data_IF_773530462776
#
_entry.id   IF_773530462776
#
_cell.length_a   1.000
_cell.length_b   1.000
_cell.length_c   1.000
_cell.angle_alpha   90.00
_cell.angle_beta   90.00
_cell.angle_gamma   90.00
#
_symmetry.space_group_name_H-M   'P 1'
#
loop_
_entity.id
_entity.type
_entity.pdbx_description
1 polymer ?
#
# COMPACT_ATOMS: atom_id res chain seq x y z
N UNK A 1 13.97 -103.75 7.57
CA UNK A 1 13.94 -102.64 6.78
C UNK A 1 13.41 -102.61 5.77
N UNK A 2 12.82 -101.48 5.06
CA UNK A 2 12.55 -100.32 5.95
C UNK A 2 10.81 -99.76 5.30
N UNK A 3 9.82 -99.62 6.05
CA UNK A 3 8.59 -98.22 5.85
C UNK A 3 8.15 -97.62 4.55
N UNK A 4 6.95 -97.43 5.17
CA UNK A 4 6.26 -96.28 4.80
C UNK A 4 5.71 -95.61 3.21
N UNK A 5 4.77 -95.46 2.57
CA UNK A 5 3.87 -94.69 2.55
C UNK A 5 3.08 -94.35 1.92
N UNK A 6 1.43 -93.87 2.22
CA UNK A 6 1.10 -93.23 1.68
C UNK A 6 0.46 -92.92 0.13
N UNK A 7 -0.54 -92.52 0.09
CA UNK A 7 -1.06 -91.16 0.21
C UNK A 7 -2.77 -91.26 -0.35
N UNK A 8 -3.51 -90.39 0.18
CA UNK A 8 -5.00 -90.57 0.44
C UNK A 8 -4.70 -88.82 -0.19
N UNK A 9 -5.85 -88.76 -1.26
CA UNK A 9 -5.93 -87.48 -2.35
C UNK A 9 -7.31 -87.21 -1.84
N UNK A 10 -7.30 -85.24 -1.38
CA UNK A 10 -8.37 -84.79 -0.54
C UNK A 10 -8.15 -83.50 -2.28
N UNK A 11 -9.54 -83.34 -2.50
CA UNK A 11 -9.37 -82.26 -3.60
C UNK A 11 -9.81 -81.12 -2.92
N UNK A 12 -8.64 -79.64 -2.89
CA UNK A 12 -9.00 -78.55 -1.92
C UNK A 12 -9.85 -77.55 -3.34
N UNK A 13 -10.70 -77.16 -2.62
CA UNK A 13 -12.09 -76.29 -3.74
C UNK A 13 -11.10 -74.96 -3.56
N UNK A 14 -11.24 -73.82 -4.63
CA UNK A 14 -10.27 -72.64 -4.38
C UNK A 14 -11.41 -71.43 -4.24
N UNK A 15 -11.39 -70.71 -2.90
CA UNK A 15 -12.59 -69.58 -3.23
C UNK A 15 -11.60 -68.35 -3.70
N UNK A 16 -11.96 -67.78 -4.45
CA UNK A 16 -11.96 -66.28 -4.97
C UNK A 16 -12.38 -65.60 -4.09
N UNK A 17 -11.57 -64.69 -3.44
CA UNK A 17 -12.04 -63.86 -2.89
C UNK A 17 -11.15 -62.34 -3.55
N UNK A 18 -11.83 -61.63 -4.68
CA UNK A 18 -10.94 -60.28 -5.05
C UNK A 18 -11.76 -59.34 -3.95
N UNK A 19 -10.97 -58.32 -3.03
CA UNK A 19 -12.22 -57.14 -2.78
C UNK A 19 -11.90 -56.30 -3.64
N UNK A 20 -12.71 -55.35 -2.96
CA UNK A 20 -13.19 -54.25 -3.93
C UNK A 20 -11.79 -53.38 -3.16
N UNK A 21 -10.73 -52.63 -3.97
CA UNK A 21 -9.99 -51.36 -3.72
C UNK A 21 -10.81 -50.23 -3.78
N UNK A 22 -11.05 -50.07 -2.31
CA UNK A 22 -11.60 -48.64 -2.18
C UNK A 22 -10.35 -47.66 -2.51
N UNK A 23 -10.70 -46.85 -3.48
CA UNK A 23 -9.92 -45.76 -3.85
C UNK A 23 -9.14 -44.80 -2.95
N UNK A 24 -8.49 -44.69 -2.75
CA UNK A 24 -8.07 -43.97 -1.42
C UNK A 24 -8.73 -42.63 -1.73
N UNK A 25 -8.85 -41.56 -0.88
CA UNK A 25 -9.14 -40.13 -1.26
C UNK A 25 -7.56 -39.53 -1.36
N UNK A 26 -7.86 -39.30 -2.73
CA UNK A 26 -6.33 -38.24 -2.86
C UNK A 26 -5.96 -37.42 -2.13
N UNK A 27 -4.83 -37.94 -1.68
CA UNK A 27 -4.35 -36.42 -0.54
C UNK A 27 -4.24 -35.00 -0.94
N UNK A 28 -5.59 -34.57 -0.57
CA UNK A 28 -5.57 -33.43 -0.17
C UNK A 28 -4.09 -32.65 0.05
N UNK A 29 -3.50 -31.50 -0.62
CA UNK A 29 -2.63 -31.11 0.32
C UNK A 29 -2.67 -30.50 1.57
N UNK A 30 -2.01 -30.51 2.74
CA UNK A 30 -2.28 -30.27 3.79
C UNK A 30 -2.91 -28.49 3.89
N UNK A 31 -3.69 -28.39 4.76
CA UNK A 31 -4.49 -27.05 5.08
C UNK A 31 -3.05 -26.12 5.55
N UNK A 32 -2.89 -25.03 5.44
CA UNK A 32 -1.59 -24.55 6.67
C UNK A 32 -2.28 -24.45 7.58
N UNK A 33 -1.58 -24.58 8.82
CA UNK A 33 -1.52 -24.35 10.38
C UNK A 33 -2.19 -22.74 10.39
N UNK A 34 -1.18 -21.64 9.85
CA UNK A 34 -1.04 -20.27 9.11
C UNK A 34 -2.08 -19.70 8.57
N UNK A 35 -3.40 -19.41 8.28
CA UNK A 35 -3.71 -19.26 7.10
C UNK A 35 -3.71 -18.15 5.92
N UNK A 36 -1.95 -17.36 6.61
CA UNK A 36 -1.42 -16.32 5.90
C UNK A 36 -0.38 -17.06 5.32
N UNK A 37 -0.52 -18.60 5.19
CA UNK A 37 0.54 -18.92 4.30
C UNK A 37 0.36 -19.92 2.98
N UNK A 38 -1.13 -20.04 3.13
CA UNK A 38 -1.85 -19.48 1.63
C UNK A 38 -2.22 -18.73 1.23
N UNK A 39 -1.59 -17.11 1.38
CA UNK A 39 -1.51 -16.07 0.27
C UNK A 39 -0.45 -16.41 -0.39
N UNK A 40 -0.17 -15.31 -1.47
CA UNK A 40 1.04 -15.72 -2.25
C UNK A 40 1.93 -15.18 -1.79
N UNK A 41 3.26 -15.62 -2.76
CA UNK A 41 4.36 -14.86 -1.62
C UNK A 41 4.60 -14.17 -3.54
N UNK A 42 5.31 -12.50 -2.95
CA UNK A 42 5.47 -11.60 -4.07
C UNK A 42 7.57 -11.81 -4.20
N UNK A 43 6.95 -11.89 -5.84
CA UNK A 43 8.50 -12.10 -6.52
C UNK A 43 9.56 -10.70 -6.06
N UNK A 44 10.43 -11.31 -5.84
CA UNK A 44 11.82 -10.40 -5.53
C UNK A 44 12.00 -9.48 -7.14
N UNK A 45 11.15 -8.50 -7.50
CA UNK A 45 11.06 -7.33 -8.53
C UNK A 45 10.58 -6.47 -8.15
N UNK A 46 11.76 -5.24 -8.35
CA UNK A 46 11.86 -3.99 -7.78
C UNK A 46 11.12 -3.59 -8.78
N UNK A 47 10.99 -3.36 -10.14
CA UNK A 47 10.35 -2.50 -11.15
C UNK A 47 9.66 -3.51 -12.17
N UNK A 48 8.46 -4.39 -11.54
CA UNK A 48 7.64 -4.94 -12.52
C UNK A 48 7.32 -4.64 -13.67
N UNK A 49 6.53 -5.16 -14.48
CA UNK A 49 5.44 -4.26 -15.62
C UNK A 49 3.94 -3.92 -14.85
N UNK A 50 3.41 -3.07 -15.15
CA UNK A 50 2.26 -2.45 -14.73
C UNK A 50 1.50 -4.05 -14.78
N UNK A 51 1.28 -4.07 -13.29
CA UNK A 51 0.08 -5.20 -13.09
C UNK A 51 0.30 -6.73 -13.39
N UNK A 52 1.87 -7.33 -13.97
CA UNK A 52 2.71 -8.08 -14.05
C UNK A 52 2.51 -8.90 -12.69
N UNK A 53 2.86 -8.43 -11.46
CA UNK A 53 2.93 -9.16 -10.27
C UNK A 53 1.42 -9.58 -10.07
N UNK A 54 0.45 -8.69 -10.17
CA UNK A 54 -0.67 -8.43 -9.66
C UNK A 54 -1.32 -9.97 -10.01
N UNK A 55 -1.31 -9.92 -10.84
CA UNK A 55 -1.87 -10.76 -12.09
C UNK A 55 -1.15 -12.70 -11.73
N UNK A 56 0.26 -12.25 -11.81
CA UNK A 56 0.86 -13.51 -11.32
C UNK A 56 0.26 -14.12 -9.82
N UNK A 57 0.33 -13.18 -9.11
CA UNK A 57 -0.58 -13.38 -7.67
C UNK A 57 -2.11 -13.64 -7.96
N UNK A 58 -2.39 -14.01 -8.69
CA UNK A 58 -4.03 -14.47 -8.91
C UNK A 58 -5.39 -13.18 -9.17
N UNK A 59 -4.78 -11.74 -9.02
CA UNK A 59 -5.60 -10.32 -8.89
C UNK A 59 -5.91 -10.41 -10.09
N UNK A 60 -7.20 -9.66 -10.41
CA UNK A 60 -8.30 -9.21 -11.45
C UNK A 60 -7.96 -7.79 -11.32
N UNK A 61 -7.02 -7.07 -12.67
CA UNK A 61 -7.10 -5.54 -12.29
C UNK A 61 -7.87 -4.87 -14.20
N UNK A 62 -7.54 -3.65 -13.54
CA UNK A 62 -8.53 -2.87 -14.52
C UNK A 62 -7.66 -2.22 -15.32
N UNK A 63 -8.44 -2.23 -16.71
CA UNK A 63 -7.84 -2.06 -17.79
C UNK A 63 -7.32 -0.13 -17.80
N UNK A 64 -6.63 0.29 -18.52
CA UNK A 64 -6.03 1.57 -18.56
C UNK A 64 -7.25 2.39 -18.56
N UNK A 65 -7.39 3.34 -17.78
CA UNK A 65 -8.55 4.85 -18.32
C UNK A 65 -10.29 3.73 -17.78
N UNK A 66 -9.95 2.68 -16.95
CA UNK A 66 -11.51 1.76 -16.72
C UNK A 66 -11.54 2.74 -15.27
N UNK A 67 -13.08 3.33 -15.08
CA UNK A 67 -13.13 4.36 -13.59
C UNK A 67 -13.67 3.07 -13.21
N UNK A 68 -12.83 2.82 -12.19
CA UNK A 68 -13.07 2.11 -11.14
C UNK A 68 -14.21 2.66 -9.54
N UNK A 69 -15.24 1.90 -9.95
CA UNK A 69 -16.53 3.07 -9.17
C UNK A 69 -16.49 2.98 -7.72
N UNK A 70 -15.70 4.08 -7.14
CA UNK A 70 -15.99 4.65 -6.16
C UNK A 70 -15.59 3.95 -4.26
N UNK A 71 -14.47 4.38 -3.64
CA UNK A 71 -14.03 3.76 -2.77
C UNK A 71 -12.59 4.04 -2.10
N UNK A 72 -11.35 3.87 -2.91
CA UNK A 72 -10.64 4.33 -2.54
C UNK A 72 -9.81 5.69 -2.61
N UNK A 73 -9.32 5.92 -1.81
CA UNK A 73 -8.69 7.66 -1.72
C UNK A 73 -7.27 7.63 -2.35
N UNK A 74 -6.68 6.09 -2.96
CA UNK A 74 -5.50 6.45 -2.96
C UNK A 74 -5.08 5.26 -4.10
N UNK A 75 -5.77 4.56 -4.83
CA UNK A 75 -6.25 3.76 -5.79
C UNK A 75 -7.22 4.12 -7.01
N UNK A 76 -7.46 5.41 -7.41
CA UNK A 76 -8.49 5.85 -7.91
C UNK A 76 -8.40 5.70 -9.62
N UNK A 77 -7.84 5.11 -10.61
CA UNK A 77 -7.60 4.86 -11.84
C UNK A 77 -7.48 3.82 -12.48
N UNK A 78 -6.42 2.91 -11.69
CA UNK A 78 -6.39 1.72 -11.93
C UNK A 78 -5.87 0.75 -10.57
N UNK A 79 -6.71 -0.09 -10.30
CA UNK A 79 -6.33 -1.12 -9.08
C UNK A 79 -6.59 -2.43 -9.31
N UNK A 80 -5.80 -3.92 -8.98
CA UNK A 80 -6.24 -4.75 -8.75
C UNK A 80 -6.86 -5.19 -7.62
N UNK A 81 -7.77 -6.64 -7.88
CA UNK A 81 -8.62 -6.63 -7.06
C UNK A 81 -8.28 -8.25 -6.54
N UNK A 82 -8.07 -8.55 -5.69
CA UNK A 82 -7.20 -10.51 -5.40
C UNK A 82 -6.76 -10.49 -4.24
N UNK A 83 -6.04 -11.47 -4.17
CA UNK A 83 -5.59 -12.02 -3.13
C UNK A 83 -4.45 -10.85 -2.29
N UNK A 84 -3.99 -10.72 -0.92
CA UNK A 84 -2.83 -9.30 -0.61
C UNK A 84 -1.74 -10.42 -0.31
N UNK A 85 -0.86 -9.89 -1.18
CA UNK A 85 0.64 -10.50 -0.51
C UNK A 85 0.94 -10.98 0.69
N UNK A 86 1.37 -11.89 0.84
CA UNK A 86 1.50 -12.65 2.28
C UNK A 86 2.57 -11.73 3.08
N UNK A 87 3.22 -11.31 2.70
CA UNK A 87 4.37 -9.95 3.10
C UNK A 87 3.23 -8.62 3.88
N UNK A 88 2.31 -8.32 3.16
CA UNK A 88 1.54 -7.35 3.25
C UNK A 88 0.68 -7.73 4.40
N UNK A 89 0.10 -8.90 4.34
CA UNK A 89 -1.11 -9.27 5.42
C UNK A 89 0.24 -9.89 6.63
N UNK A 90 0.84 -10.33 6.74
CA UNK A 90 2.00 -10.70 7.79
C UNK A 90 2.29 -9.28 8.67
N UNK A 91 2.60 -8.06 7.92
CA UNK A 91 2.57 -6.90 8.12
C UNK A 91 1.54 -6.30 9.00
N UNK A 92 0.00 -6.29 8.16
CA UNK A 92 -1.13 -5.63 9.08
C UNK A 92 -1.48 -6.81 10.40
N UNK A 93 -1.20 -7.61 10.28
CA UNK A 93 -1.45 -8.92 11.90
C UNK A 93 -0.27 -8.55 12.53
N UNK A 94 0.44 -7.84 12.28
CA UNK A 94 1.92 -7.41 13.34
C UNK A 94 1.67 -6.08 14.04
N UNK A 95 1.31 -4.81 13.11
CA UNK A 95 0.67 -3.75 13.20
C UNK A 95 -1.08 -3.25 13.76
N UNK A 96 -1.84 -3.87 13.42
CA UNK A 96 -2.89 -3.75 14.02
C UNK A 96 -3.70 -3.60 15.17
N UNK A 97 -2.99 -4.67 15.93
CA UNK A 97 -2.85 -4.81 17.47
C UNK A 97 -2.36 -3.32 18.09
N UNK A 98 -1.13 -2.60 17.70
CA UNK A 98 -0.43 -1.76 17.73
C UNK A 98 -1.78 -0.16 17.62
N UNK A 99 -2.34 -0.19 17.35
CA UNK A 99 -3.28 0.91 16.51
C UNK A 99 -4.91 0.97 17.30
N UNK A 100 -4.99 2.05 18.12
CA UNK A 100 -6.30 1.92 18.97
C UNK A 100 -7.14 2.03 18.24
N UNK A 101 -7.47 2.59 17.20
CA UNK A 101 -8.51 2.69 16.24
C UNK A 101 -8.66 1.54 15.44
N UNK A 102 -7.78 0.61 14.99
CA UNK A 102 -7.41 -0.34 13.64
C UNK A 102 -9.01 -1.44 13.84
N UNK A 103 -9.39 -1.70 13.27
CA UNK A 103 -10.50 -2.81 13.35
C UNK A 103 -9.71 -4.00 13.54
N UNK A 104 -10.28 -4.68 14.64
CA UNK A 104 -9.51 -6.07 14.85
C UNK A 104 -9.25 -6.97 13.51
N UNK A 105 -8.49 -7.83 13.73
CA UNK A 105 -7.76 -8.31 12.33
C UNK A 105 -8.76 -9.72 11.75
N UNK A 106 -9.73 -9.09 11.31
CA UNK A 106 -10.93 -9.93 11.21
C UNK A 106 -10.43 -11.78 10.94
N UNK A 107 -10.58 -12.90 11.48
CA UNK A 107 -9.86 -14.21 10.74
C UNK A 107 -9.83 -14.07 9.49
N UNK A 108 -8.32 -14.62 9.22
CA UNK A 108 -8.17 -15.01 7.58
C UNK A 108 -9.08 -15.11 5.90
N UNK A 109 -9.92 -14.51 6.12
CA UNK A 109 -10.69 -14.49 5.00
C UNK A 109 -10.97 -13.19 4.01
N UNK A 110 -10.26 -11.97 5.35
CA UNK A 110 -10.12 -10.70 4.40
C UNK A 110 -9.17 -10.09 3.33
N UNK A 111 -7.92 -11.37 3.31
CA UNK A 111 -7.00 -10.88 3.25
C UNK A 111 -6.76 -11.51 1.53
N UNK A 112 -7.92 -12.42 1.68
CA UNK A 112 -8.11 -13.30 0.00
C UNK A 112 -8.93 -12.28 -0.73
N UNK A 113 -9.31 -11.44 -0.74
CA UNK A 113 -10.01 -10.45 -2.10
C UNK A 113 -9.60 -8.90 -1.07
N UNK A 114 -8.03 -8.43 -1.15
CA UNK A 114 -8.38 -6.99 -1.40
C UNK A 114 -7.82 -5.84 -2.39
N UNK A 115 -8.15 -4.91 -2.23
CA UNK A 115 -7.90 -3.78 -3.33
C UNK A 115 -6.67 -3.26 -2.87
N UNK A 116 -5.80 -3.69 -4.29
CA UNK A 116 -4.33 -3.09 -4.27
C UNK A 116 -3.21 -2.95 -4.90
N UNK A 117 -2.35 -2.09 -5.49
CA UNK A 117 -1.42 -1.91 -6.82
C UNK A 117 -0.11 -2.47 -6.23
N UNK A 118 1.30 -2.64 -6.81
CA UNK A 118 2.15 -3.23 -7.05
C UNK A 118 2.77 -2.26 -7.69
N UNK A 119 3.88 -0.84 -6.97
CA UNK A 119 4.40 0.06 -7.66
C UNK A 119 5.86 -0.26 -7.86
N UNK A 120 6.96 0.09 -7.96
CA UNK A 120 8.18 0.14 -7.80
C UNK A 120 8.70 0.36 -6.69
N UNK A 121 9.39 -0.21 -6.42
CA UNK A 121 10.32 -0.15 -4.58
C UNK A 121 11.77 0.13 -5.00
N UNK A 122 12.69 1.23 -3.74
CA UNK A 122 13.81 0.82 -3.74
C UNK A 122 14.57 -0.20 -3.34
N UNK A 123 14.20 -1.53 -2.76
CA UNK A 123 15.16 -2.81 -2.40
C UNK A 123 14.57 -3.73 -3.63
N UNK A 124 14.70 -4.73 -2.96
CA UNK A 124 15.09 -6.00 -3.87
C UNK A 124 13.19 -6.44 -4.33
N UNK A 125 12.09 -6.02 -3.48
CA UNK A 125 11.04 -6.15 -4.01
C UNK A 125 10.49 -4.62 -4.64
N UNK A 126 8.94 -4.89 -5.49
CA UNK A 126 8.29 -3.69 -5.21
C UNK A 126 7.57 -3.36 -4.43
N UNK A 127 7.59 -2.10 -3.99
CA UNK A 127 6.33 -1.27 -2.73
C UNK A 127 5.09 -1.99 -3.47
N UNK A 128 4.02 -2.19 -2.51
CA UNK A 128 2.86 -2.09 -2.60
C UNK A 128 1.45 -2.05 -1.56
N UNK A 129 0.34 -1.23 -2.39
CA UNK A 129 -0.10 -0.21 -1.54
C UNK A 129 -1.52 -1.08 -1.43
N UNK A 130 -2.23 -0.85 -0.23
CA UNK A 130 -2.80 -1.91 -0.13
C UNK A 130 -4.14 -1.02 0.46
N UNK A 131 -5.67 -0.58 -0.16
CA UNK A 131 -7.03 -0.08 0.43
C UNK A 131 -7.61 -1.66 1.32
N UNK A 132 -7.33 -1.05 2.46
CA UNK A 132 -7.93 -2.02 3.71
C UNK A 132 -9.53 -1.86 4.00
N UNK A 133 -10.14 -0.81 3.05
CA UNK A 133 -11.53 -0.43 3.31
C UNK A 133 -12.08 -0.25 4.58
N UNK A 134 -12.20 0.68 5.38
CA UNK A 134 -13.42 0.61 6.43
C UNK A 134 -14.15 1.86 5.82
N UNK A 135 -15.40 1.42 6.01
CA UNK A 135 -16.67 2.33 5.87
C UNK A 135 -16.73 3.95 6.49
N UNK A 136 -16.75 4.88 5.49
CA UNK A 136 -16.40 6.63 5.62
C UNK A 136 -15.19 6.73 6.07
N UNK A 137 -14.17 6.10 6.48
CA UNK A 137 -12.94 6.71 6.78
C UNK A 137 -11.65 5.20 6.08
N UNK A 138 -10.89 6.25 5.25
CA UNK A 138 -9.85 5.57 4.56
C UNK A 138 -9.36 4.63 5.96
N UNK A 139 -8.25 3.03 4.99
CA UNK A 139 -7.45 2.50 5.91
C UNK A 139 -6.20 2.34 5.06
N UNK A 140 -5.51 2.86 4.78
CA UNK A 140 -4.58 2.63 3.33
C UNK A 140 -3.09 2.39 4.40
N UNK A 141 -2.76 0.64 4.23
CA UNK A 141 -1.33 0.20 4.14
C UNK A 141 -1.08 0.31 3.13
N UNK A 142 1.03 0.67 3.22
CA UNK A 142 1.47 0.43 2.05
C UNK A 142 2.82 0.04 2.69
N UNK A 143 3.70 -0.64 1.89
CA UNK A 143 5.37 -1.05 2.16
C UNK A 143 6.12 -0.14 0.99
N UNK A 144 7.06 -0.16 1.83
CA UNK A 144 8.37 1.02 1.23
C UNK A 144 9.75 0.23 1.56
N UNK A 145 10.04 -0.34 0.61
CA UNK A 145 11.37 -0.98 0.38
C UNK A 145 12.55 -0.11 0.48
N UNK A 146 13.00 -0.45 1.32
CA UNK A 146 14.27 0.15 1.43
C UNK A 146 15.44 -0.53 0.71
N UNK A 147 16.98 0.82 -0.01
CA UNK A 147 17.72 -0.12 -0.42
C UNK A 147 18.67 -0.94 0.07
N UNK A 148 18.61 -1.32 1.63
CA UNK A 148 18.96 -2.67 2.28
C UNK A 148 17.82 -3.23 3.03
N UNK A 149 17.67 -4.69 3.15
CA UNK A 149 16.77 -5.05 3.55
C UNK A 149 15.75 -5.15 4.90
N UNK A 150 17.06 -4.54 5.57
CA UNK A 150 16.40 -3.65 7.49
C UNK A 150 15.94 -1.90 7.18
N UNK A 151 16.28 -1.42 6.29
CA UNK A 151 15.51 0.07 5.87
C UNK A 151 13.98 -0.03 5.61
N UNK A 152 13.34 -1.58 5.13
CA UNK A 152 11.99 -1.26 4.66
C UNK A 152 10.91 -1.31 5.53
N UNK A 153 9.97 -0.70 5.56
CA UNK A 153 9.19 0.11 6.53
C UNK A 153 7.79 -0.36 5.71
N UNK A 154 7.24 0.07 6.28
CA UNK A 154 4.97 -0.10 6.63
C UNK A 154 4.23 1.35 6.86
N UNK A 155 3.79 1.72 6.16
CA UNK A 155 2.83 2.71 6.30
C UNK A 155 1.87 2.79 6.58
N UNK A 156 1.03 3.25 7.54
CA UNK A 156 -0.80 2.76 7.93
C UNK A 156 -1.56 4.31 7.73
N UNK A 157 -1.99 4.58 7.00
CA UNK A 157 -2.59 6.16 6.76
C UNK A 157 -4.58 5.56 7.64
N UNK A 158 -4.96 6.76 7.81
CA UNK A 158 -6.42 6.58 8.32
C UNK A 158 -6.88 8.02 8.38
N UNK A 159 -7.83 7.87 8.68
CA UNK A 159 -9.22 9.12 8.26
C UNK A 159 -9.09 9.46 9.95
N UNK A 160 -9.37 8.70 10.55
CA UNK A 160 -9.37 8.95 12.15
C UNK A 160 -8.69 10.19 13.38
N UNK A 161 -7.63 10.31 12.31
CA UNK A 161 -6.88 11.47 12.76
C UNK A 161 -6.11 13.17 11.58
N UNK A 162 -7.59 12.62 10.55
CA UNK A 162 -7.08 13.81 10.02
C UNK A 162 -7.99 14.87 10.41
N UNK A 163 -8.94 14.75 11.46
CA UNK A 163 -9.83 15.62 11.99
C UNK A 163 -9.00 16.47 12.94
N UNK A 164 -8.91 15.29 14.32
CA UNK A 164 -8.39 15.79 15.83
C UNK A 164 -7.22 15.14 16.40
N UNK A 165 -6.37 16.41 16.47
CA UNK A 165 -5.15 15.74 17.19
C UNK A 165 -5.63 15.56 18.52
N UNK A 166 -6.64 15.61 19.49
CA UNK A 166 -7.28 15.21 20.53
C UNK A 166 -7.42 14.11 20.24
N UNK A 167 -7.71 13.57 19.43
CA UNK A 167 -8.07 12.08 19.10
C UNK A 167 -7.38 11.23 18.85
N UNK A 168 -6.10 11.81 18.20
CA UNK A 168 -4.48 10.68 17.95
C UNK A 168 -3.52 11.97 18.50
N UNK A 169 -3.01 12.35 19.62
CA UNK A 169 -1.97 13.03 20.31
C UNK A 169 -0.70 12.44 20.02
N UNK A 170 -0.68 10.93 19.52
CA UNK A 170 0.43 10.49 19.32
C UNK A 170 0.89 10.15 17.46
N UNK A 171 -0.07 10.31 16.34
CA UNK A 171 -0.16 10.22 15.24
C UNK A 171 0.58 11.11 14.65
N UNK A 172 1.77 11.11 14.22
CA UNK A 172 2.33 12.41 12.96
C UNK A 172 1.22 12.45 12.14
N UNK A 173 0.19 13.11 11.93
CA UNK A 173 -0.87 13.50 10.89
C UNK A 173 -1.54 12.58 10.19
N UNK A 174 -1.77 11.56 10.96
CA UNK A 174 -2.87 10.14 10.03
C UNK A 174 -2.08 9.42 9.57
N UNK A 175 -0.72 9.55 9.83
CA UNK A 175 0.18 8.46 9.93
C UNK A 175 1.25 7.90 10.98
N UNK A 176 1.31 6.36 10.47
CA UNK A 176 2.25 5.87 11.42
C UNK A 176 3.01 4.73 10.51
N UNK A 177 4.96 4.33 10.88
CA UNK A 177 5.22 4.12 10.23
C UNK A 177 6.18 3.00 10.87
N UNK A 178 5.83 1.61 10.81
CA UNK A 178 6.13 0.41 11.43
C UNK A 178 7.67 -0.47 10.71
N UNK A 179 8.54 -1.36 11.24
CA UNK A 179 9.26 -1.88 10.78
C UNK A 179 9.35 -3.24 11.39
N UNK A 180 9.49 -3.91 10.74
CA UNK A 180 8.97 -5.33 11.18
C UNK A 180 10.56 -6.31 11.04
N UNK A 181 10.70 -6.92 12.73
CA UNK A 181 12.03 -7.49 12.82
C UNK A 181 12.04 -8.64 12.41
N UNK A 182 13.28 -9.76 12.42
CA UNK A 182 13.27 -11.09 12.19
C UNK A 182 12.06 -11.81 12.12
N UNK A 183 11.58 -11.74 13.99
CA UNK A 183 10.61 -12.57 14.35
C UNK A 183 9.29 -11.89 14.00
N UNK A 184 9.04 -10.94 12.59
CA UNK A 184 7.94 -10.38 12.35
C UNK A 184 7.21 -9.67 13.35
N UNK A 185 7.47 -9.26 14.50
CA UNK A 185 7.06 -8.49 15.37
C UNK A 185 7.10 -6.52 14.62
N UNK A 186 6.02 -6.35 14.94
CA UNK A 186 6.30 -4.57 14.79
C UNK A 186 6.61 -3.53 15.66
N UNK A 187 7.43 -3.01 15.05
CA UNK A 187 8.18 -1.77 16.32
C UNK A 187 7.52 -0.54 15.62
N UNK A 188 7.28 0.42 16.09
CA UNK A 188 6.31 2.19 15.57
C UNK A 188 8.15 2.59 15.52
N UNK A 189 8.46 2.99 13.80
CA UNK A 189 9.37 3.55 13.77
C UNK A 189 8.68 5.02 13.26
N UNK A 190 8.16 5.59 13.43
CA UNK A 190 7.23 7.09 13.17
C UNK A 190 8.37 8.31 13.23
N UNK A 191 8.67 8.44 14.42
CA UNK A 191 9.82 9.07 15.11
C UNK A 191 10.93 9.30 14.32
N UNK A 192 11.81 8.23 13.72
CA UNK A 192 13.17 7.88 13.51
C UNK A 192 12.75 8.32 12.08
N UNK A 193 11.52 7.58 11.19
CA UNK A 193 11.73 7.86 10.05
C UNK A 193 11.22 9.08 9.34
N UNK A 194 10.34 9.24 9.45
CA UNK A 194 9.28 10.86 9.43
C UNK A 194 10.00 11.73 9.67
N UNK A 195 10.24 12.88 8.83
CA UNK A 195 10.68 14.40 8.73
C UNK A 195 9.46 14.77 10.13
N UNK A 196 9.35 16.07 10.78
CA UNK A 196 8.73 17.29 11.66
C UNK A 196 7.33 17.05 10.50
N UNK A 197 6.13 17.42 10.66
CA UNK A 197 5.52 18.71 10.26
C UNK A 197 6.12 19.93 9.64
N UNK A 198 5.19 20.41 8.35
CA UNK A 198 5.31 22.02 8.03
C UNK A 198 5.24 22.07 9.05
N UNK A 199 5.75 23.02 9.51
CA UNK A 199 5.03 24.18 10.37
C UNK A 199 4.35 25.75 9.44
N UNK A 200 3.72 26.10 9.41
CA UNK A 200 3.20 27.43 9.06
C UNK A 200 3.56 28.08 9.71
N UNK A 201 4.06 29.31 8.68
CA UNK A 201 5.37 30.50 9.54
C UNK A 201 3.77 31.43 9.62
N UNK A 202 4.10 32.97 10.33
CA UNK A 202 3.23 33.95 10.35
C UNK A 202 2.31 34.57 9.52
N UNK A 203 2.56 34.45 8.50
CA UNK A 203 2.42 34.71 6.94
C UNK A 203 1.25 33.45 6.59
N UNK A 204 1.80 32.39 6.37
CA UNK A 204 1.13 31.48 6.57
C UNK A 204 -0.20 31.30 7.53
N UNK A 205 -0.45 31.62 8.59
CA UNK A 205 -1.51 31.10 9.70
C UNK A 205 -2.02 33.01 9.02
N UNK A 206 -1.60 33.73 8.97
CA UNK A 206 -2.52 34.53 8.51
C UNK A 206 -3.55 34.44 7.37
N UNK A 207 -2.66 33.84 6.15
CA UNK A 207 -3.23 33.10 5.31
C UNK A 207 -4.29 32.42 5.35
N UNK A 208 -3.95 31.70 6.23
CA UNK A 208 -5.15 30.45 6.42
C UNK A 208 -6.52 30.89 7.24
N UNK A 209 -6.14 32.11 8.50
CA UNK A 209 -6.89 32.85 8.97
C UNK A 209 -7.88 33.50 8.11
N UNK A 210 -7.32 34.66 7.21
CA UNK A 210 -8.06 35.84 6.34
C UNK A 210 -8.83 35.12 5.34
N UNK A 211 -8.49 33.98 4.92
CA UNK A 211 -9.08 32.89 3.68
C UNK A 211 -9.54 31.60 3.88
N UNK A 212 -9.94 31.53 5.54
CA UNK A 212 -10.67 30.11 5.62
C UNK A 212 -10.26 29.08 5.55
N UNK A 213 -8.89 28.60 5.32
CA UNK A 213 -8.12 28.02 5.01
C UNK A 213 -7.70 26.92 5.52
N UNK A 214 -8.08 25.67 5.91
CA UNK A 214 -7.63 24.21 6.46
C UNK A 214 -6.70 24.24 6.87
N UNK A 215 -6.03 23.77 7.97
CA UNK A 215 -4.39 23.55 8.70
C UNK A 215 -4.23 22.58 7.55
N UNK A 216 -2.97 22.56 7.53
CA UNK A 216 -2.16 22.02 6.39
C UNK A 216 -2.12 20.34 6.75
N UNK A 217 -2.28 19.57 5.89
CA UNK A 217 -3.17 17.86 5.82
C UNK A 217 -2.10 17.22 5.19
N UNK A 218 -1.88 16.12 4.90
CA UNK A 218 -1.04 15.01 3.85
C UNK A 218 -2.21 15.13 3.00
N UNK A 219 -2.24 14.94 1.37
CA UNK A 219 -2.67 14.80 0.47
C UNK A 219 -1.65 13.05 -0.05
N UNK A 220 -2.77 12.07 -0.16
CA UNK A 220 -1.90 10.86 -0.41
C UNK A 220 -2.65 10.02 -1.55
N UNK A 221 -3.63 10.86 -3.04
CA UNK A 221 -3.77 10.19 -3.83
C UNK A 221 -3.05 9.48 -4.76
N UNK A 222 -1.74 10.18 -4.64
CA UNK A 222 -0.35 9.73 -5.11
C UNK A 222 0.23 7.97 -4.77
N UNK A 223 -0.15 8.00 -3.46
CA UNK A 223 0.38 6.44 -3.00
C UNK A 223 0.00 5.70 -4.11
N UNK A 224 -0.80 5.63 -4.75
CA UNK A 224 -0.92 4.32 -5.97
C UNK A 224 0.01 4.38 -6.80
N UNK A 225 1.09 5.57 -7.03
CA UNK A 225 2.34 5.58 -7.95
C UNK A 225 3.81 6.14 -7.41
N UNK A 226 3.70 6.63 -6.81
CA UNK A 226 4.86 7.30 -5.63
C UNK A 226 5.16 7.31 -4.40
N UNK A 227 6.29 6.40 -4.08
CA UNK A 227 6.71 6.72 -2.97
C UNK A 227 6.73 8.48 -2.09
N UNK A 228 6.13 9.05 -2.47
CA UNK A 228 5.77 10.52 -2.21
C UNK A 228 4.11 11.02 -1.72
N UNK A 229 3.84 11.67 -0.80
CA UNK A 229 2.59 12.32 -0.40
C UNK A 229 3.31 13.95 -0.77
N UNK A 230 1.89 15.02 -0.82
CA UNK A 230 1.89 16.09 -0.23
C UNK A 230 1.29 16.73 0.81
N UNK A 231 2.18 17.86 1.49
CA UNK A 231 1.09 18.41 2.56
C UNK A 231 0.64 20.20 1.70
N UNK A 232 -0.65 19.74 2.07
CA UNK A 232 -1.89 21.11 1.80
C UNK A 232 -2.58 21.80 2.36
N UNK A 233 -2.80 22.81 2.46
CA UNK A 233 -4.34 23.05 2.58
C UNK A 233 -4.75 23.83 1.98
N UNK A 234 -6.77 23.36 2.20
CA UNK A 234 -7.82 24.01 1.31
C UNK A 234 -8.27 25.09 1.53
N UNK A 235 -8.48 26.21 0.61
CA UNK A 235 -8.86 27.45 1.13
C UNK A 235 -10.04 27.89 0.77
N UNK A 236 -11.07 28.12 0.94
CA UNK A 236 -12.63 28.69 0.15
C UNK A 236 -12.39 29.52 -1.18
N UNK A 237 -13.06 28.61 -1.74
CA UNK A 237 -13.08 29.12 -3.27
C UNK A 237 -13.73 30.64 -3.49
N UNK A 238 -14.64 30.83 -2.41
CA UNK A 238 -15.11 32.37 -2.48
C UNK A 238 -14.17 33.45 -2.20
N UNK A 239 -13.46 33.09 -1.19
CA UNK A 239 -11.98 33.72 -0.70
C UNK A 239 -10.98 33.43 -0.37
N UNK A 240 -10.27 33.39 -1.83
CA UNK A 240 -8.90 32.93 -2.43
C UNK A 240 -8.09 33.40 -1.46
N UNK A 241 -6.79 32.98 -1.25
CA UNK A 241 -5.41 33.90 -1.19
C UNK A 241 -5.45 34.71 -2.56
N UNK A 242 -4.52 35.76 -2.50
CA UNK A 242 -4.11 36.73 -3.54
C UNK A 242 -3.11 35.79 -4.35
N UNK A 243 -2.97 35.68 -5.42
CA UNK A 243 -2.24 35.30 -6.80
C UNK A 243 -0.89 35.41 -6.60
N UNK A 244 -0.58 36.60 -5.47
CA UNK A 244 0.75 36.64 -5.45
C UNK A 244 1.44 35.77 -4.12
N UNK A 245 0.73 35.37 -3.16
CA UNK A 245 0.99 34.76 -1.90
C UNK A 245 1.49 33.12 -2.67
N UNK A 246 2.78 33.31 -2.26
CA UNK A 246 3.67 32.11 -3.18
C UNK A 246 3.33 30.46 -2.78
N UNK A 247 2.94 30.42 -1.80
CA UNK A 247 2.52 29.23 -1.06
C UNK A 247 0.88 28.69 -1.86
N UNK A 248 0.14 29.53 -2.39
CA UNK A 248 -1.25 29.01 -2.79
C UNK A 248 -0.98 29.11 -4.45
N UNK A 249 -1.85 27.88 -5.18
CA UNK A 249 -1.77 27.92 -6.35
C UNK A 249 -3.05 28.53 -6.59
N UNK A 250 -3.93 29.15 -7.89
CA UNK A 250 -4.90 29.22 -8.86
C UNK A 250 -5.43 28.13 -9.31
N UNK A 251 -4.27 27.03 -10.11
CA UNK A 251 -4.55 26.74 -10.75
C UNK A 251 -5.74 25.02 -9.93
N UNK A 252 -5.03 24.51 -8.65
CA UNK A 252 -5.56 23.73 -7.66
C UNK A 252 -6.30 24.04 -6.51
N UNK A 253 -6.62 25.26 -6.58
CA UNK A 253 -7.24 25.98 -5.24
C UNK A 253 -6.41 25.91 -3.94
N UNK A 254 -5.03 24.81 -3.86
CA UNK A 254 -4.47 24.44 -2.89
C UNK A 254 -3.34 25.58 -2.22
N UNK A 255 -2.98 25.73 -0.83
CA UNK A 255 -1.72 25.86 -0.31
C UNK A 255 -0.69 24.88 -0.67
N UNK A 256 0.54 25.04 -0.88
CA UNK A 256 1.67 24.04 -0.75
C UNK A 256 2.20 24.34 0.66
N UNK A 257 2.67 23.08 1.35
CA UNK A 257 3.66 23.12 2.23
C UNK A 257 4.58 22.50 2.40
N UNK A 258 4.61 21.43 1.26
CA UNK A 258 6.39 20.63 0.99
C UNK A 258 5.78 19.34 0.30
N UNK A 259 6.46 18.33 -0.14
CA UNK A 259 6.16 16.88 0.04
C UNK A 259 7.58 15.96 0.83
N UNK A 260 6.45 15.07 1.20
CA UNK A 260 6.97 14.04 1.55
C UNK A 260 7.52 12.82 1.17
N UNK A 261 8.72 12.65 0.75
CA UNK A 261 9.05 11.59 0.03
C UNK A 261 9.89 10.63 0.46
N UNK A 262 10.20 8.81 0.48
CA UNK A 262 10.67 7.79 0.56
C UNK A 262 11.77 7.93 -0.17
N UNK A 263 13.25 8.04 0.93
CA UNK A 263 14.62 7.96 -0.31
C UNK A 263 15.06 6.62 -0.23
N UNK A 264 14.51 5.60 0.12
CA UNK A 264 14.93 4.02 -0.02
C UNK A 264 15.61 3.78 2.25
N UNK A 265 15.72 4.85 2.56
CA UNK A 265 16.32 4.59 3.87
C UNK A 265 15.05 5.56 5.28
N UNK A 266 14.17 6.75 4.59
CA UNK A 266 13.75 7.33 5.68
C UNK A 266 12.86 8.32 4.50
N UNK A 267 11.89 8.89 5.56
CA UNK A 267 11.29 10.29 4.87
C UNK A 267 11.83 11.50 4.81
N UNK A 268 11.71 12.42 3.41
CA UNK A 268 12.50 13.51 3.52
C UNK A 268 11.15 14.77 3.03
N UNK A 269 10.99 15.30 3.54
CA UNK A 269 10.43 16.97 3.57
C UNK A 269 11.00 17.72 2.45
N UNK A 270 10.28 17.87 1.37
CA UNK A 270 11.09 19.14 0.30
C UNK A 270 9.64 19.97 -0.08
N UNK A 271 10.92 20.96 -0.61
CA UNK A 271 9.76 22.16 -1.21
C UNK A 271 9.62 22.24 -1.99
N UNK A 272 10.35 20.87 -3.12
CA UNK A 272 9.93 20.57 -4.63
C UNK A 272 10.81 19.07 -4.44
N UNK A 273 9.98 18.49 -6.27
CA UNK A 273 10.29 17.43 -6.67
C UNK A 273 10.16 16.91 -8.07
N UNK A 274 10.61 16.04 -8.37
CA UNK A 274 10.98 16.06 -9.88
C UNK A 274 9.32 15.54 -10.06
N UNK A 275 9.17 15.57 -11.39
CA UNK A 275 7.65 15.11 -12.15
C UNK A 275 7.52 13.81 -12.03
N UNK A 276 8.39 13.17 -12.05
CA UNK A 276 8.58 11.65 -11.87
C UNK A 276 7.61 11.06 -10.00
N UNK A 277 7.93 11.85 -9.32
CA UNK A 277 7.29 12.11 -8.11
C UNK A 277 6.03 12.39 -7.57
N UNK A 278 5.62 13.26 -8.63
CA UNK A 278 3.89 13.90 -8.54
C UNK A 278 3.21 13.85 -9.96
N UNK A 279 3.15 12.38 -10.59
CA UNK A 279 3.00 12.62 -11.65
C UNK A 279 1.54 13.26 -11.82
N UNK A 280 1.12 13.68 -12.96
CA UNK A 280 0.13 14.56 -13.65
C UNK A 280 -0.12 13.67 -14.60
N UNK A 281 -1.56 13.07 -14.23
CA UNK A 281 -2.46 12.60 -15.48
C UNK A 281 -3.01 13.52 -16.29
N UNK A 282 -2.77 13.54 -17.38
CA UNK A 282 -2.87 14.45 -18.72
C UNK A 282 -4.49 14.30 -19.09
N UNK A 283 -5.10 14.85 -18.92
CA UNK A 283 -6.83 14.92 -20.02
C UNK A 283 -5.97 15.13 -21.29
N UNK A 284 -6.64 15.17 -22.09
CA UNK A 284 -7.20 15.29 -23.51
C UNK A 284 -6.47 16.47 -24.23
N UNK A 285 -6.38 17.45 -23.11
CA UNK A 285 -5.73 18.62 -23.72
C UNK A 285 -4.40 18.89 -23.04
N UNK A 286 -4.04 17.44 -22.64
CA UNK A 286 -2.30 17.93 -21.95
C UNK A 286 -2.08 18.86 -20.47
N UNK A 287 -3.90 19.61 -20.02
CA UNK A 287 -3.75 19.70 -18.76
C UNK A 287 -3.79 18.78 -17.86
N UNK A 288 -3.17 19.06 -16.68
CA UNK A 288 -3.41 18.06 -15.34
C UNK A 288 -5.41 18.06 -14.66
N UNK A 289 -5.49 16.48 -14.89
CA UNK A 289 -7.02 16.05 -14.72
C UNK A 289 -7.74 15.94 -13.35
N UNK A 290 -6.59 15.84 -12.13
CA UNK A 290 -6.75 15.76 -10.89
C UNK A 290 -6.90 16.89 -10.03
N UNK A 291 -7.76 16.80 -9.22
CA UNK A 291 -7.74 18.39 -8.69
C UNK A 291 -6.66 18.18 -7.40
N UNK A 292 -6.02 17.58 -7.28
CA UNK A 292 -4.54 17.54 -6.44
C UNK A 292 -3.51 17.42 -7.49
N UNK A 293 -3.14 17.41 -8.59
CA UNK A 293 -2.30 17.73 -9.74
C UNK A 293 -1.65 18.56 -9.48
N UNK A 294 -0.42 18.39 -9.35
CA UNK A 294 0.34 20.22 -9.42
C UNK A 294 0.70 19.84 -11.05
N UNK A 295 0.48 21.20 -11.75
CA UNK A 295 0.35 21.69 -13.19
C UNK A 295 2.23 21.93 -13.27
N UNK A 296 2.39 21.61 -14.30
CA UNK A 296 3.57 20.99 -15.45
C UNK A 296 4.86 22.49 -15.06
N UNK A 297 3.89 23.68 -15.11
CA UNK A 297 4.96 24.86 -14.98
C UNK A 297 4.77 25.14 -13.36
N UNK A 298 4.73 24.68 -12.32
CA UNK A 298 4.12 24.90 -10.89
C UNK A 298 5.69 25.09 -10.05
N UNK A 299 6.07 26.19 -9.82
CA UNK A 299 7.11 26.68 -9.12
C UNK A 299 7.94 25.13 -7.90
N UNK A 300 6.52 24.25 -7.68
CA UNK A 300 7.07 22.95 -6.53
C UNK A 300 7.21 21.79 -7.40
N UNK A 301 7.69 22.21 -8.64
CA UNK A 301 8.38 20.96 -9.40
C UNK A 301 9.57 21.17 -10.02
N UNK A 302 10.58 20.06 -10.18
CA UNK A 302 11.56 20.63 -10.51
C UNK A 302 11.73 20.72 -12.13
N UNK A 303 12.10 21.48 -13.24
CA UNK A 303 12.01 20.68 -14.51
C UNK A 303 12.95 20.33 -14.79
N UNK A 304 12.61 18.93 -15.53
CA UNK A 304 13.03 17.97 -15.82
C UNK A 304 14.82 18.64 -16.93
N UNK A 305 15.09 19.55 -17.03
CA UNK A 305 16.57 19.90 -17.30
C UNK A 305 17.27 20.60 -16.38
N UNK A 306 17.04 20.41 -15.38
CA UNK A 306 17.68 20.27 -14.30
C UNK A 306 18.36 19.17 -13.63
N UNK A 307 17.55 18.30 -13.89
CA UNK A 307 18.21 16.56 -13.09
C UNK A 307 19.07 15.94 -14.10
N UNK A 308 19.31 16.63 -15.02
CA UNK A 308 19.96 15.83 -16.48
C UNK A 308 21.59 15.89 -15.93
N UNK A 309 22.35 17.28 -15.08
CA UNK A 309 23.60 17.71 -15.20
C UNK A 309 24.17 16.92 -14.10
N UNK A 310 23.46 16.37 -13.25
CA UNK A 310 24.59 15.60 -11.85
C UNK A 310 24.21 13.96 -12.09
N UNK A 311 24.55 13.54 -13.45
CA UNK A 311 24.33 12.46 -13.43
C UNK A 311 25.95 12.10 -14.50
#
# INVERSE_FOLDING_TARGET
>A
MPLLRRSSVLVLSALLVLGCAAARPTDAAPVPDDPLEALPEMPAVARPAPFELERAMGADCTGPGERTSIGSRVLLREQCKGPMPRHMARAWRAIAPLLPWAPPVPGDGRFARVIYRVVPGFGARADVVVDLGATQEYLVLRSFEGRRPGDTVYAVWTHFCEYSQTDCPEAAYGRRVFRLDAGGQARDVTAEVMPPAPKPDALDLRMLEEHTGSGPGEEISKLGDVPTTRWVAEYDPENPPPRRYRRFSPDDGLGHFGFVTWNGERFELRERVPRALWPCALSYLGRCYASDDVPPKSPWIENDTESRRDD
#
